data_IF_889315758633
#
_entry.id   IF_889315758633
#
_cell.length_a   1.000
_cell.length_b   1.000
_cell.length_c   1.000
_cell.angle_alpha   90.00
_cell.angle_beta   90.00
_cell.angle_gamma   90.00
#
_symmetry.space_group_name_H-M   'P 1'
#
loop_
_entity.id
_entity.type
_entity.pdbx_description
1 polymer ?
#
# COMPACT_ATOMS: atom_id res chain seq x y z
N UNK A 1 -21.09 50.05 11.97
CA UNK A 1 -20.33 49.40 12.33
C UNK A 1 -19.67 49.87 13.76
N UNK A 2 -19.93 49.12 15.18
CA UNK A 2 -19.11 49.71 16.14
C UNK A 2 -17.58 49.28 16.42
N UNK A 3 -16.64 50.01 16.45
CA UNK A 3 -15.42 49.50 16.00
C UNK A 3 -14.34 48.57 16.61
N UNK A 4 -14.94 47.80 17.65
CA UNK A 4 -14.81 46.29 17.60
C UNK A 4 -15.10 45.52 16.91
N UNK A 5 -16.20 45.58 16.15
CA UNK A 5 -16.12 44.68 15.19
C UNK A 5 -15.18 44.56 13.95
N UNK A 6 -15.02 45.61 13.60
CA UNK A 6 -13.24 45.49 12.65
C UNK A 6 -12.36 44.87 13.24
N UNK A 7 -12.04 45.03 14.30
CA UNK A 7 -11.26 44.48 14.64
C UNK A 7 -11.30 43.07 14.68
N UNK A 8 -12.26 42.73 15.25
CA UNK A 8 -12.43 41.31 15.37
C UNK A 8 -12.95 40.56 14.09
N UNK A 9 -13.57 41.01 13.08
CA UNK A 9 -13.26 40.63 11.88
C UNK A 9 -11.59 40.51 11.22
N UNK A 10 -11.55 41.60 11.64
CA UNK A 10 -9.58 41.10 11.12
C UNK A 10 -8.91 40.38 11.77
N UNK A 11 -8.91 40.09 12.82
CA UNK A 11 -8.40 38.82 13.59
C UNK A 11 -8.93 37.56 13.02
N UNK A 12 -9.57 37.57 12.80
CA UNK A 12 -10.47 36.35 12.78
C UNK A 12 -9.94 35.92 11.06
N UNK A 13 -10.40 37.40 10.56
CA UNK A 13 -9.58 36.77 8.50
C UNK A 13 -8.20 36.16 8.74
N UNK A 14 -7.08 37.19 9.58
CA UNK A 14 -5.49 37.11 10.09
C UNK A 14 -5.76 35.23 9.89
N UNK A 15 -6.61 35.01 11.18
CA UNK A 15 -6.13 33.89 11.57
C UNK A 15 -6.79 32.55 10.47
N UNK A 16 -7.76 32.84 10.25
CA UNK A 16 -8.10 32.29 9.00
C UNK A 16 -6.73 32.18 7.76
N UNK A 17 -6.69 33.21 6.94
CA UNK A 17 -5.41 33.18 6.02
C UNK A 17 -4.06 32.53 6.21
N UNK A 18 -3.72 32.68 8.09
CA UNK A 18 -2.43 32.15 8.85
C UNK A 18 -2.96 30.44 8.83
N UNK A 19 -3.86 30.06 8.83
CA UNK A 19 -4.15 28.42 9.05
C UNK A 19 -3.97 27.91 7.20
N UNK A 20 -5.09 28.44 6.51
CA UNK A 20 -4.70 28.50 5.11
C UNK A 20 -3.10 28.43 5.03
N UNK A 21 -2.40 29.44 4.87
CA UNK A 21 -1.35 29.35 4.90
C UNK A 21 -0.29 28.34 5.48
N UNK A 22 -0.71 27.92 6.75
CA UNK A 22 -0.14 27.12 7.08
C UNK A 22 -0.66 25.66 7.00
N UNK A 23 -1.53 25.33 6.18
CA UNK A 23 -1.97 24.21 5.64
C UNK A 23 -1.64 23.96 4.24
N UNK A 24 -1.24 25.23 3.61
CA UNK A 24 -0.55 24.94 2.12
C UNK A 24 1.12 24.66 1.97
N UNK A 25 1.55 25.27 2.92
CA UNK A 25 3.36 25.04 3.89
C UNK A 25 3.13 23.38 3.65
N UNK A 26 2.29 23.53 4.64
CA UNK A 26 2.23 21.34 4.84
C UNK A 26 2.30 20.77 4.03
N UNK A 27 1.28 20.92 3.22
CA UNK A 27 1.13 20.58 1.81
C UNK A 27 1.95 20.58 0.63
N UNK A 28 2.63 21.64 0.48
CA UNK A 28 3.90 22.02 -0.08
C UNK A 28 4.94 21.45 0.54
N UNK A 29 5.13 21.11 1.56
CA UNK A 29 6.39 20.81 2.25
C UNK A 29 6.75 18.81 1.82
N UNK A 30 5.19 18.38 2.45
CA UNK A 30 5.08 16.67 2.19
C UNK A 30 5.45 16.51 0.82
N UNK A 31 4.71 16.85 0.03
CA UNK A 31 4.96 16.86 -1.64
C UNK A 31 6.12 17.15 -1.95
N UNK A 32 7.10 17.97 -1.25
CA UNK A 32 8.72 18.39 -1.53
C UNK A 32 9.76 16.87 -0.85
N UNK A 33 9.06 16.27 0.12
CA UNK A 33 9.95 15.10 0.97
C UNK A 33 9.30 13.95 0.07
N UNK A 34 8.72 13.90 -1.13
CA UNK A 34 8.41 12.79 -2.00
C UNK A 34 9.34 12.36 -3.06
N UNK A 35 9.60 13.79 -3.77
CA UNK A 35 10.41 13.77 -4.56
C UNK A 35 12.28 13.39 -4.21
N UNK A 36 12.52 14.16 -2.91
CA UNK A 36 14.13 14.13 -1.60
C UNK A 36 14.83 13.03 -1.53
N UNK A 37 13.61 11.86 -1.09
CA UNK A 37 13.92 10.70 -0.84
C UNK A 37 14.77 9.53 -1.46
N UNK A 38 14.43 10.07 -2.95
CA UNK A 38 14.42 9.14 -4.47
C UNK A 38 16.01 9.15 -4.42
N UNK A 39 17.25 10.17 -3.71
CA UNK A 39 18.08 10.09 -4.70
C UNK A 39 19.42 10.05 -2.88
N UNK A 40 19.06 9.86 -1.90
CA UNK A 40 19.53 9.59 -0.63
C UNK A 40 20.14 8.15 -0.07
N UNK A 41 19.28 7.55 -0.53
CA UNK A 41 19.52 5.63 -0.56
C UNK A 41 20.67 4.74 -0.49
N UNK A 42 21.25 5.51 -1.90
CA UNK A 42 22.30 4.58 -2.38
C UNK A 42 23.46 4.78 -2.16
N UNK A 43 23.83 4.40 -0.88
CA UNK A 43 25.69 4.45 -0.37
C UNK A 43 25.96 4.10 0.63
N UNK A 44 26.07 2.42 0.75
CA UNK A 44 26.67 1.86 1.43
C UNK A 44 26.53 0.64 1.15
N UNK A 45 27.39 -0.14 0.50
CA UNK A 45 28.25 -1.71 0.90
C UNK A 45 27.50 -2.84 0.52
N UNK A 46 28.18 -3.65 -0.12
CA UNK A 46 29.63 -4.46 -0.27
C UNK A 46 29.58 -4.98 -0.99
N UNK A 47 31.19 -5.11 -0.74
CA UNK A 47 32.28 -5.78 -1.54
C UNK A 47 31.74 -7.10 -2.13
N UNK A 48 32.75 -7.99 -3.23
CA UNK A 48 33.71 -9.04 -3.15
C UNK A 48 34.33 -9.20 -4.51
N UNK A 49 35.56 -9.31 -4.26
CA UNK A 49 36.26 -10.51 -4.38
C UNK A 49 36.33 -11.07 -5.68
N UNK A 50 36.96 -12.23 -6.63
CA UNK A 50 38.16 -12.26 -6.37
C UNK A 50 38.50 -12.63 -7.90
N UNK A 51 39.91 -12.33 -8.06
CA UNK A 51 40.57 -13.35 -9.19
C UNK A 51 39.98 -14.57 -10.15
N UNK A 52 40.48 -14.38 -11.50
CA UNK A 52 41.19 -14.83 -12.39
C UNK A 52 41.89 -14.40 -13.60
N UNK A 53 43.18 -14.51 -14.16
CA UNK A 53 43.86 -14.60 -15.12
C UNK A 53 43.24 -15.65 -15.93
N UNK A 54 43.67 -15.38 -17.36
CA UNK A 54 44.64 -15.52 -18.63
C UNK A 54 44.21 -15.05 -19.92
N UNK A 55 45.45 -14.79 -20.54
CA UNK A 55 45.60 -14.09 -21.61
C UNK A 55 44.98 -14.62 -23.20
N UNK A 56 44.57 -13.62 -23.82
CA UNK A 56 45.08 -13.90 -25.62
C UNK A 56 45.29 -13.11 -25.82
N UNK A 57 46.26 -12.66 -26.94
CA UNK A 57 46.42 -11.18 -27.97
C UNK A 57 45.54 -11.49 -28.80
N UNK A 58 45.83 -9.95 -29.22
CA UNK A 58 46.00 -8.94 -30.21
C UNK A 58 44.83 -8.30 -31.60
N UNK A 59 44.31 -7.25 -30.72
CA UNK A 59 44.27 -6.54 -32.11
C UNK A 59 43.66 -6.79 -33.26
N UNK A 60 42.67 -6.33 -33.83
CA UNK A 60 42.73 -4.81 -34.70
C UNK A 60 40.90 -4.73 -35.16
N UNK A 61 40.40 -3.82 -35.11
CA UNK A 61 38.66 -3.31 -36.14
C UNK A 61 38.06 -3.65 -35.44
N UNK A 62 37.08 -2.28 -34.31
CA UNK A 62 35.75 -1.73 -34.48
C UNK A 62 36.09 0.09 -34.50
N UNK A 63 35.05 0.28 -35.34
CA UNK A 63 34.14 1.54 -35.06
C UNK A 63 33.55 1.16 -36.01
N UNK A 64 31.85 0.92 -35.36
CA UNK A 64 30.67 0.96 -36.43
C UNK A 64 29.42 0.82 -35.73
N UNK A 65 29.17 2.29 -34.90
CA UNK A 65 27.60 2.62 -34.61
C UNK A 65 26.38 1.99 -34.44
N UNK A 66 26.26 1.92 -32.97
CA UNK A 66 25.08 2.38 -32.34
C UNK A 66 24.24 1.26 -32.78
N UNK A 67 23.62 -0.13 -31.78
CA UNK A 67 22.14 -0.62 -31.72
C UNK A 67 22.00 -0.67 -30.23
N UNK A 68 20.66 0.47 -30.45
CA UNK A 68 19.78 0.57 -28.63
C UNK A 68 19.70 -0.49 -28.19
N UNK A 69 20.64 -0.59 -26.47
CA UNK A 69 19.99 -1.01 -25.57
C UNK A 69 18.25 -0.25 -25.48
N UNK A 70 17.55 -1.09 -25.26
CA UNK A 70 16.41 -0.89 -24.97
C UNK A 70 16.70 -1.40 -23.84
N UNK A 71 16.98 -0.11 -22.58
CA UNK A 71 16.87 -0.51 -21.06
C UNK A 71 15.55 -0.71 -20.71
N UNK A 72 14.74 -1.59 -20.53
CA UNK A 72 14.09 -2.23 -19.75
C UNK A 72 14.10 -1.68 -18.12
N UNK A 73 13.39 -0.41 -18.21
CA UNK A 73 13.00 0.10 -16.93
C UNK A 73 12.60 -1.17 -15.79
N UNK A 74 12.77 -2.08 -15.31
CA UNK A 74 13.10 -3.08 -14.16
C UNK A 74 11.85 -1.61 -13.41
N UNK A 75 10.48 -1.50 -13.26
CA UNK A 75 9.70 -0.84 -11.97
C UNK A 75 10.17 -1.49 -10.81
N UNK A 76 11.02 -0.97 -9.75
CA UNK A 76 11.48 -0.98 -8.68
C UNK A 76 10.18 -1.42 -8.14
N UNK A 77 9.14 -2.34 -7.93
CA UNK A 77 8.11 -2.74 -7.23
C UNK A 77 8.71 -2.59 -5.71
N UNK A 78 7.38 -1.18 -5.73
CA UNK A 78 7.46 -0.54 -4.65
C UNK A 78 6.97 -1.85 -3.56
N UNK A 79 7.78 -2.31 -2.54
CA UNK A 79 7.71 -3.13 -1.39
C UNK A 79 6.74 -2.53 -0.64
N UNK A 80 5.04 -2.52 -1.01
CA UNK A 80 4.13 -2.76 -0.08
C UNK A 80 3.85 -3.16 1.24
N UNK A 81 4.81 -4.22 1.74
CA UNK A 81 4.97 -5.11 2.62
C UNK A 81 3.63 -6.71 2.27
N UNK A 82 4.00 -7.45 2.83
CA UNK A 82 2.59 -8.71 2.71
C UNK A 82 1.62 -9.03 3.82
N UNK A 83 0.67 -9.35 3.30
CA UNK A 83 -1.05 -9.68 4.13
C UNK A 83 -0.94 -11.03 4.02
N UNK A 84 -1.11 -11.65 5.45
CA UNK A 84 -1.58 -13.15 5.59
C UNK A 84 -3.00 -13.25 5.59
N UNK A 85 -3.58 -14.00 5.25
CA UNK A 85 -5.03 -14.19 5.40
C UNK A 85 -5.35 -15.65 5.35
N UNK A 86 -6.41 -16.01 5.59
CA UNK A 86 -7.21 -17.11 5.48
C UNK A 86 -8.38 -17.55 4.47
N UNK A 87 -8.76 -18.20 3.97
CA UNK A 87 -10.24 -18.46 3.49
C UNK A 87 -10.90 -19.80 3.23
N UNK A 88 -11.81 -19.94 3.87
CA UNK A 88 -12.76 -21.13 4.18
C UNK A 88 -14.06 -20.94 3.39
N UNK A 89 -14.50 -22.00 2.47
CA UNK A 89 -15.96 -21.79 2.42
C UNK A 89 -16.51 -23.10 3.37
N UNK A 90 -18.22 -22.62 3.84
CA UNK A 90 -18.58 -23.46 4.41
C UNK A 90 -20.31 -23.82 3.70
N UNK A 91 -20.33 -25.30 2.82
CA UNK A 91 -21.09 -25.54 2.27
C UNK A 91 -22.48 -25.72 2.77
N UNK A 92 -22.50 -26.06 4.30
CA UNK A 92 -23.68 -26.32 4.71
C UNK A 92 -24.73 -25.19 4.67
N UNK A 93 -23.94 -24.10 5.72
CA UNK A 93 -24.51 -22.56 5.63
C UNK A 93 -24.26 -21.63 4.74
N UNK A 94 -23.51 -21.76 3.71
CA UNK A 94 -23.46 -21.18 2.05
C UNK A 94 -22.62 -19.63 2.63
N UNK A 95 -21.56 -20.24 3.00
CA UNK A 95 -21.12 -18.70 3.94
C UNK A 95 -19.55 -18.70 3.50
N UNK A 96 -18.65 -17.80 3.05
CA UNK A 96 -17.35 -17.36 3.08
C UNK A 96 -16.90 -16.84 4.19
N UNK A 97 -15.72 -17.73 4.81
CA UNK A 97 -15.40 -17.20 6.06
C UNK A 97 -13.84 -16.16 5.48
N UNK A 98 -13.32 -15.32 5.62
CA UNK A 98 -12.14 -14.82 5.66
C UNK A 98 -11.34 -14.46 6.71
N UNK A 99 -10.42 -14.99 7.07
CA UNK A 99 -9.18 -14.59 8.44
C UNK A 99 -8.33 -13.93 7.67
N UNK A 100 -7.84 -12.72 8.23
CA UNK A 100 -7.57 -11.72 8.32
C UNK A 100 -6.17 -12.13 9.95
N UNK A 101 -4.87 -12.65 9.51
CA UNK A 101 -4.09 -13.18 10.64
C UNK A 101 -3.10 -11.90 10.63
N UNK A 102 -2.21 -11.52 9.63
CA UNK A 102 -1.33 -10.72 10.04
C UNK A 102 -0.80 -10.11 8.63
N UNK A 103 0.00 -8.73 9.15
CA UNK A 103 0.47 -8.01 7.43
C UNK A 103 2.10 -8.27 8.33
N UNK A 104 2.90 -7.93 7.15
CA UNK A 104 4.49 -7.98 7.20
C UNK A 104 4.69 -6.67 6.65
N UNK A 105 6.18 -5.77 6.67
CA UNK A 105 7.17 -5.29 6.20
C UNK A 105 6.17 -3.69 5.62
N UNK A 106 4.77 -3.27 6.13
CA UNK A 106 4.49 -2.63 5.47
C UNK A 106 4.97 -0.89 5.42
N UNK A 107 5.00 -0.16 4.56
CA UNK A 107 5.73 1.32 4.46
C UNK A 107 5.04 2.24 5.80
N UNK A 108 5.91 2.64 6.39
CA UNK A 108 5.76 3.71 7.01
C UNK A 108 5.34 4.88 6.41
N UNK A 109 4.17 5.61 6.64
CA UNK A 109 3.34 6.53 6.30
C UNK A 109 3.71 7.68 7.21
N UNK A 110 3.06 7.65 8.31
CA UNK A 110 3.29 8.68 9.05
C UNK A 110 4.81 9.36 9.53
N UNK A 111 4.51 10.36 9.69
CA UNK A 111 5.67 11.40 9.91
C UNK A 111 6.69 10.90 11.22
N UNK A 112 6.31 9.99 11.85
CA UNK A 112 7.09 9.29 12.87
C UNK A 112 7.67 8.26 11.89
N UNK A 113 7.40 7.69 11.09
CA UNK A 113 8.33 6.33 10.72
C UNK A 113 7.20 5.11 11.02
N UNK A 114 5.96 4.96 11.47
CA UNK A 114 5.15 4.00 11.63
C UNK A 114 3.81 4.40 11.06
N UNK A 115 2.73 2.75 10.83
CA UNK A 115 1.41 3.25 10.21
C UNK A 115 0.52 2.47 11.69
N UNK A 116 -0.48 3.20 11.20
CA UNK A 116 -1.70 2.65 11.91
C UNK A 116 -2.58 1.72 11.04
N UNK A 117 -2.20 0.73 10.73
CA UNK A 117 -2.70 -0.24 9.87
C UNK A 117 -3.76 -0.66 10.32
N UNK A 118 -4.97 -0.55 9.29
CA UNK A 118 -6.64 -1.61 9.49
C UNK A 118 -6.61 -2.30 7.77
N UNK A 119 -7.39 -3.54 7.60
CA UNK A 119 -7.88 -4.00 6.75
C UNK A 119 -9.12 -3.68 6.16
N UNK A 120 -9.57 -3.57 5.29
CA UNK A 120 -10.84 -3.35 4.48
C UNK A 120 -11.27 -4.68 3.60
N UNK A 121 -12.04 -5.37 4.05
CA UNK A 121 -12.78 -6.45 3.47
C UNK A 121 -13.94 -6.47 2.56
N UNK A 122 -13.82 -6.56 1.49
CA UNK A 122 -14.97 -6.35 0.58
C UNK A 122 -15.30 -7.50 -0.78
N UNK A 123 -16.39 -8.24 -1.16
CA UNK A 123 -16.69 -8.49 -2.61
C UNK A 123 -16.84 -7.91 -3.82
N UNK A 124 -16.24 -7.72 -4.88
CA UNK A 124 -16.57 -7.09 -5.53
C UNK A 124 -17.19 -8.14 -6.69
N UNK A 125 -18.48 -7.93 -7.50
CA UNK A 125 -18.76 -6.75 -7.34
C UNK A 125 -19.82 -6.31 -6.45
N UNK A 126 -20.20 -6.83 -5.72
CA UNK A 126 -21.49 -6.27 -4.45
C UNK A 126 -20.43 -5.60 -3.03
N UNK A 127 -20.02 -4.29 -3.64
CA UNK A 127 -19.54 -3.45 -2.68
C UNK A 127 -20.57 -2.90 -1.35
N UNK A 128 -21.60 -3.87 -1.34
CA UNK A 128 -22.77 -3.34 -0.15
C UNK A 128 -21.79 -3.87 1.13
N UNK A 129 -21.46 -4.98 1.49
CA UNK A 129 -20.91 -6.13 2.88
C UNK A 129 -19.89 -5.49 2.64
N UNK A 130 -19.13 -4.33 3.56
CA UNK A 130 -17.19 -4.22 3.77
C UNK A 130 -17.43 -4.68 5.23
N UNK A 131 -16.25 -5.69 5.38
CA UNK A 131 -15.58 -5.54 6.97
C UNK A 131 -14.45 -4.95 6.99
N UNK A 132 -14.28 -4.22 8.18
CA UNK A 132 -12.70 -3.39 8.66
C UNK A 132 -12.36 -3.93 9.70
N UNK A 133 -11.04 -4.56 10.14
CA UNK A 133 -10.64 -4.65 11.06
C UNK A 133 -10.35 -3.81 12.18
N UNK A 134 -9.68 -4.08 13.44
CA UNK A 134 -9.55 -3.35 14.78
C UNK A 134 -7.86 -2.61 13.64
N UNK A 135 -7.99 -1.07 13.95
CA UNK A 135 -6.75 -0.54 13.78
C UNK A 135 -5.23 -0.77 14.90
N UNK A 136 -4.60 -1.31 14.51
CA UNK A 136 -3.24 -1.41 14.84
C UNK A 136 -2.48 -0.44 15.17
N UNK A 137 -2.01 0.57 16.05
CA UNK A 137 -1.26 1.58 16.75
C UNK A 137 0.11 1.45 16.07
N UNK A 138 0.95 2.21 15.59
CA UNK A 138 1.93 2.57 15.73
C UNK A 138 2.74 1.41 15.31
N UNK A 139 2.39 0.60 14.23
CA UNK A 139 3.00 -0.95 13.55
C UNK A 139 3.07 -0.78 12.25
N UNK A 140 4.34 -1.29 11.90
CA UNK A 140 4.73 -2.20 10.62
C UNK A 140 4.27 -3.14 10.46
N UNK A 141 4.07 -4.28 11.22
CA UNK A 141 3.74 -5.47 11.17
C UNK A 141 2.38 -6.11 12.39
N UNK A 142 1.05 -5.78 11.98
CA UNK A 142 0.10 -5.81 12.98
C UNK A 142 -0.09 -7.39 12.69
N UNK A 143 -0.69 -7.83 14.05
CA UNK A 143 -1.46 -8.98 14.66
C UNK A 143 -2.79 -8.81 14.36
N UNK A 144 -3.70 -8.77 13.29
CA UNK A 144 -5.43 -8.77 13.41
C UNK A 144 -5.70 -9.80 14.25
N UNK A 145 -5.89 -11.28 14.04
CA UNK A 145 -6.41 -12.61 14.01
C UNK A 145 -7.85 -12.13 13.72
N UNK A 146 -8.41 -11.95 12.54
CA UNK A 146 -10.11 -11.32 12.97
C UNK A 146 -10.43 -12.48 11.66
N UNK A 147 -11.32 -13.17 11.97
CA UNK A 147 -12.26 -13.29 11.09
C UNK A 147 -13.79 -13.08 10.82
N UNK A 148 -14.01 -12.83 9.67
CA UNK A 148 -15.02 -11.96 8.98
C UNK A 148 -15.74 -13.10 8.19
N UNK A 149 -17.42 -13.15 8.15
CA UNK A 149 -18.28 -14.07 7.20
C UNK A 149 -19.17 -13.09 6.22
N UNK A 150 -19.07 -13.71 4.55
CA UNK A 150 -19.58 -13.20 3.96
C UNK A 150 -21.04 -14.82 3.79
N UNK A 151 -21.97 -14.34 3.86
CA UNK A 151 -23.14 -14.58 3.56
C UNK A 151 -23.21 -14.90 2.05
N UNK A 152 -23.00 -15.86 1.19
CA UNK A 152 -22.65 -15.43 0.05
C UNK A 152 -22.61 -17.28 -0.72
N UNK A 153 -23.68 -17.57 -1.47
CA UNK A 153 -24.08 -18.70 -2.22
C UNK A 153 -22.88 -18.99 -3.22
N UNK A 154 -22.61 -21.05 -3.32
CA UNK A 154 -21.23 -21.07 -3.78
C UNK A 154 -21.45 -21.01 -5.64
N UNK A 155 -22.99 -20.65 -5.77
CA UNK A 155 -23.06 -20.65 -7.62
C UNK A 155 -23.05 -19.07 -8.00
N UNK A 156 -22.94 -18.15 -6.88
CA UNK A 156 -22.44 -16.70 -7.37
C UNK A 156 -20.96 -16.59 -6.94
N UNK A 157 -20.55 -17.54 -6.44
CA UNK A 157 -18.90 -17.07 -5.82
C UNK A 157 -17.97 -17.46 -7.13
N UNK A 158 -18.21 -18.12 -7.84
CA UNK A 158 -17.58 -18.15 -8.47
C UNK A 158 -17.38 -16.62 -9.71
N UNK A 159 -17.85 -15.49 -9.25
CA UNK A 159 -18.19 -14.82 -10.37
C UNK A 159 -17.75 -13.32 -9.65
N UNK A 160 -16.92 -13.65 -8.32
CA UNK A 160 -16.87 -12.71 -6.95
C UNK A 160 -15.44 -12.37 -7.10
N UNK A 161 -14.78 -11.43 -6.47
CA UNK A 161 -13.55 -10.93 -6.30
C UNK A 161 -13.90 -10.49 -5.09
N UNK A 162 -12.45 -11.36 -4.15
CA UNK A 162 -12.34 -10.82 -2.71
C UNK A 162 -11.10 -9.87 -2.75
N UNK A 163 -11.64 -8.56 -2.26
CA UNK A 163 -10.93 -7.82 -1.81
C UNK A 163 -10.14 -7.19 -0.73
N UNK A 164 -8.99 -7.47 -0.37
CA UNK A 164 -8.60 -7.20 1.08
C UNK A 164 -7.66 -6.13 0.79
N UNK A 165 -7.75 -4.67 1.11
CA UNK A 165 -7.41 -3.42 1.13
C UNK A 165 -6.37 -3.51 2.59
N UNK A 166 -5.43 -3.12 2.46
CA UNK A 166 -4.80 -2.59 3.88
C UNK A 166 -5.03 -0.68 3.65
N UNK A 167 -5.46 -0.17 4.91
CA UNK A 167 -5.24 1.18 4.85
C UNK A 167 -4.27 1.36 5.59
N UNK A 168 -3.77 2.89 6.20
CA UNK A 168 -3.42 3.44 7.16
C UNK A 168 -4.43 4.95 7.68
N UNK A 169 -4.85 4.43 9.16
CA UNK A 169 -5.64 5.22 9.82
C UNK A 169 -5.40 6.13 10.22
N UNK A 170 -5.67 7.56 9.78
CA UNK A 170 -4.73 8.88 10.09
C UNK A 170 -5.90 9.93 10.63
N UNK A 171 -5.63 10.04 11.92
CA UNK A 171 -6.64 11.00 12.77
C UNK A 171 -6.75 12.62 12.47
N UNK A 172 -6.01 13.10 11.46
CA UNK A 172 -6.09 14.42 11.07
C UNK A 172 -5.78 14.54 9.65
N UNK A 173 -5.92 13.48 8.87
CA UNK A 173 -5.82 13.07 7.35
C UNK A 173 -6.97 12.09 7.17
N UNK A 174 -7.34 12.49 4.89
CA UNK A 174 -7.03 10.91 4.89
C UNK A 174 -6.51 9.83 5.16
N UNK A 175 -7.64 8.87 5.00
CA UNK A 175 -6.62 7.56 5.10
C UNK A 175 -5.60 7.24 3.95
N UNK A 176 -4.92 6.76 4.41
CA UNK A 176 -3.90 6.76 3.10
C UNK A 176 -3.91 4.85 2.68
N UNK A 177 -4.43 4.98 1.37
CA UNK A 177 -3.84 3.27 0.77
C UNK A 177 -2.20 2.54 0.66
N UNK A 178 -2.31 1.62 1.42
CA UNK A 178 -1.22 1.23 1.29
C UNK A 178 -0.64 0.09 0.13
N UNK A 179 -1.92 -0.73 0.23
CA UNK A 179 -1.43 -1.41 -0.83
C UNK A 179 -3.41 -2.35 -0.82
N UNK A 180 -3.55 -3.30 -1.96
CA UNK A 180 -4.93 -4.47 -1.86
C UNK A 180 -3.87 -6.06 -2.41
N UNK A 181 -4.74 -6.47 -1.89
CA UNK A 181 -4.56 -8.00 -2.47
C UNK A 181 -6.21 -8.22 -2.87
N UNK A 182 -6.45 -8.88 -4.17
CA UNK A 182 -7.48 -8.89 -4.90
C UNK A 182 -7.23 -10.74 -5.32
N UNK A 183 -8.37 -11.30 -4.61
CA UNK A 183 -8.33 -13.06 -4.41
C UNK A 183 -9.76 -13.19 -5.32
N UNK A 184 -9.95 -13.50 -7.20
CA UNK A 184 -10.59 -14.17 -7.44
C UNK A 184 -11.28 -15.30 -7.04
N UNK A 185 -12.31 -15.58 -6.72
CA UNK A 185 -12.99 -16.89 -6.38
C UNK A 185 -12.82 -17.72 -6.82
N UNK A 186 -12.76 -17.71 -8.38
CA UNK A 186 -12.74 -18.63 -9.37
C UNK A 186 -11.26 -18.96 -9.40
N UNK A 187 -10.00 -18.71 -8.88
CA UNK A 187 -8.66 -19.62 -8.71
C UNK A 187 -8.47 -20.13 -7.71
N UNK A 188 -9.22 -20.28 -7.05
CA UNK A 188 -9.12 -20.83 -5.42
C UNK A 188 -9.55 -22.25 -5.44
N UNK A 189 -9.47 -23.10 -5.20
CA UNK A 189 -10.01 -24.45 -4.39
C UNK A 189 -10.47 -24.44 -3.32
N UNK A 190 -11.96 -24.10 -3.16
CA UNK A 190 -12.99 -23.74 -1.99
C UNK A 190 -12.83 -25.33 -1.33
N UNK A 191 -12.68 -26.09 -1.54
CA UNK A 191 -12.37 -27.54 -0.70
C UNK A 191 -11.98 -27.68 0.70
N UNK A 192 -10.81 -26.61 0.51
CA UNK A 192 -9.94 -26.74 1.48
C UNK A 192 -10.08 -25.24 2.58
N UNK A 193 -9.42 -25.52 3.36
CA UNK A 193 -8.98 -24.11 4.12
C UNK A 193 -7.77 -23.44 3.54
N UNK A 194 -7.84 -22.50 2.47
CA UNK A 194 -5.94 -21.90 2.25
C UNK A 194 -5.96 -20.55 2.90
N UNK A 195 -4.61 -20.54 3.63
CA UNK A 195 -3.96 -20.11 4.24
C UNK A 195 -2.48 -19.60 3.58
N UNK A 196 -2.38 -18.26 3.28
CA UNK A 196 -1.35 -18.18 2.28
C UNK A 196 -0.78 -16.67 2.79
N UNK A 197 0.78 -15.93 2.25
CA UNK A 197 1.24 -14.96 1.39
C UNK A 197 1.27 -14.61 0.75
N UNK A 198 0.25 -13.29 0.76
CA UNK A 198 0.28 -12.27 -0.73
C UNK A 198 1.13 -10.84 -0.44
N UNK A 199 1.73 -11.04 -1.49
CA UNK A 199 2.51 -9.65 -1.71
C UNK A 199 1.18 -8.52 -2.17
N UNK A 200 1.06 -6.98 -1.06
CA UNK A 200 0.64 -6.38 -1.44
C UNK A 200 0.66 -5.16 -2.48
N UNK A 201 -0.19 -5.35 -3.45
CA UNK A 201 -0.58 -4.41 -4.92
C UNK A 201 -0.58 -3.05 -4.70
N UNK A 202 -0.18 -1.72 -5.74
CA UNK A 202 -0.83 -0.78 -5.41
C UNK A 202 -2.32 -0.77 -5.66
N UNK A 203 -3.08 -0.42 -4.87
CA UNK A 203 -4.37 0.37 -5.25
C UNK A 203 -4.49 1.02 -5.67
N UNK A 204 -5.24 0.98 -7.23
CA UNK A 204 -5.54 2.69 -7.70
C UNK A 204 -6.88 2.91 -6.58
N UNK A 205 -6.79 4.24 -6.61
CA UNK A 205 -7.51 5.22 -5.61
C UNK A 205 -9.03 5.47 -6.82
N UNK A 206 -9.75 5.06 -6.68
CA UNK A 206 -11.28 5.45 -7.51
C UNK A 206 -11.54 6.65 -6.21
N UNK A 207 -11.11 7.90 -7.90
CA UNK A 207 -11.49 9.11 -7.41
C UNK A 207 -12.95 9.51 -7.37
#
# INVERSE_FOLDING_TARGET
VPPWALVAIAVVAGLLILCCCFCICKKCCCKKKKKNKKEKGMKNAINMKDVKDMDNDKEDLETGLTEGDEKEEEKEEEKLGKLQFSIDYDFQNNQLTVGVIQAAELPALDMGGTSDPYVKLFLMPDKKKKYETKVHRKTLNPVFNESFVFKVPYSELGGKTLVMAVYDFDRFSKHDIIGEVKVPMNTIDLGHVIEEWRDLVSAEKEE
#
